data_IF_281965332637
#
_entry.id   IF_281965332637
#
_cell.length_a   1.000
_cell.length_b   1.000
_cell.length_c   1.000
_cell.angle_alpha   90.00
_cell.angle_beta   90.00
_cell.angle_gamma   90.00
#
_symmetry.space_group_name_H-M   'P 1'
#
loop_
_entity.id
_entity.type
_entity.pdbx_description
1 polymer ?
#
# COMPACT_ATOMS: atom_id res chain seq x y z
N UNK A 1 14.40 -7.23 13.81
CA UNK A 1 14.14 -6.40 12.82
C UNK A 1 14.59 -6.78 11.29
N UNK A 2 13.48 -7.26 10.46
CA UNK A 2 13.67 -7.22 9.43
C UNK A 2 14.05 -5.62 8.49
N UNK A 3 15.21 -5.52 7.99
CA UNK A 3 15.48 -4.30 7.49
C UNK A 3 14.56 -4.35 6.09
N UNK A 4 13.84 -2.92 5.96
CA UNK A 4 13.50 -3.16 4.47
C UNK A 4 13.92 -3.22 3.68
N UNK A 5 15.13 -3.54 3.77
CA UNK A 5 16.53 -3.77 3.24
C UNK A 5 17.06 -5.53 2.49
N UNK A 6 16.38 -6.12 3.49
CA UNK A 6 16.46 -7.46 3.22
C UNK A 6 15.68 -8.20 2.52
N UNK A 7 14.09 -7.05 2.24
CA UNK A 7 13.35 -7.73 1.10
C UNK A 7 13.94 -8.18 0.39
N UNK A 8 13.28 -9.00 -0.93
CA UNK A 8 13.64 -8.50 -2.34
C UNK A 8 13.37 -7.58 -2.88
N UNK A 9 14.49 -6.88 -3.28
CA UNK A 9 14.36 -5.51 -3.85
C UNK A 9 13.64 -5.50 -5.48
N UNK A 10 11.82 -5.20 -5.16
CA UNK A 10 11.47 -4.31 -6.25
C UNK A 10 10.68 -5.76 -7.11
N UNK A 11 9.65 -5.71 -7.09
CA UNK A 11 9.17 -7.43 -8.48
C UNK A 11 8.58 -6.03 -8.98
N UNK A 12 9.41 -5.70 -10.34
CA UNK A 12 8.31 -5.30 -11.63
C UNK A 12 7.33 -5.90 -12.35
N UNK A 13 6.26 -4.67 -12.09
CA UNK A 13 4.95 -5.73 -12.57
C UNK A 13 5.19 -6.56 -14.24
N UNK A 14 5.79 -5.86 -15.12
CA UNK A 14 6.47 -6.94 -16.18
C UNK A 14 7.56 -5.84 -16.14
N UNK A 15 8.61 -6.88 -17.00
CA UNK A 15 9.85 -6.78 -17.26
C UNK A 15 10.03 -5.47 -18.57
N UNK A 16 8.82 -4.79 -18.46
CA UNK A 16 8.92 -3.29 -20.04
C UNK A 16 9.55 -2.23 -19.17
N UNK A 17 10.91 -2.66 -18.89
CA UNK A 17 11.95 -1.20 -18.97
C UNK A 17 11.85 -0.89 -20.51
N UNK A 18 10.77 0.16 -21.13
CA UNK A 18 10.97 0.58 -21.99
C UNK A 18 11.60 1.86 -21.91
N UNK A 19 12.98 2.08 -22.66
CA UNK A 19 14.04 2.79 -22.80
C UNK A 19 14.78 3.71 -21.70
N UNK A 20 14.76 2.31 -20.76
CA UNK A 20 15.65 2.52 -19.47
C UNK A 20 14.95 3.26 -18.47
N UNK A 21 13.37 3.62 -18.47
CA UNK A 21 12.27 3.51 -17.51
C UNK A 21 11.54 2.31 -17.09
N UNK A 22 11.20 2.66 -15.54
CA UNK A 22 10.26 1.56 -14.88
C UNK A 22 8.62 2.33 -15.37
N UNK A 23 7.44 1.96 -15.70
CA UNK A 23 6.61 2.19 -16.30
C UNK A 23 5.67 1.65 -15.14
N UNK A 24 5.64 0.94 -14.10
CA UNK A 24 4.99 0.37 -13.21
C UNK A 24 5.05 1.14 -11.84
N UNK A 25 5.50 1.97 -11.51
CA UNK A 25 5.65 2.85 -10.55
C UNK A 25 4.79 4.14 -10.14
N UNK A 26 3.99 4.60 -11.34
CA UNK A 26 3.10 5.24 -11.58
C UNK A 26 2.04 5.00 -11.76
N UNK A 27 0.41 5.65 -11.72
CA UNK A 27 -0.47 4.87 -11.92
C UNK A 27 -1.73 3.78 -11.18
N UNK A 28 -0.72 3.70 -9.85
CA UNK A 28 -1.49 2.82 -8.88
C UNK A 28 -2.87 3.28 -8.43
N UNK A 29 -2.87 4.09 -8.38
CA UNK A 29 -3.89 5.01 -7.19
C UNK A 29 -5.61 4.70 -8.24
N UNK A 30 -6.39 4.19 -7.89
CA UNK A 30 -7.41 3.67 -8.11
C UNK A 30 -7.52 2.53 -9.38
N UNK A 31 -6.16 1.91 -9.57
CA UNK A 31 -6.08 0.45 -10.81
C UNK A 31 -5.61 1.26 -11.94
N UNK A 32 -5.15 2.54 -12.10
CA UNK A 32 -4.95 3.28 -13.30
C UNK A 32 -4.55 4.42 -13.15
N UNK A 33 -5.15 5.43 -12.09
CA UNK A 33 -4.75 6.43 -12.04
C UNK A 33 -3.42 7.31 -11.46
N UNK A 34 -2.70 8.05 -11.56
CA UNK A 34 -1.53 9.05 -11.73
C UNK A 34 -2.05 9.93 -10.09
N UNK A 35 -1.27 10.01 -9.03
CA UNK A 35 -1.71 11.07 -7.90
C UNK A 35 -0.47 11.92 -7.86
N UNK A 36 -0.90 12.70 -7.48
CA UNK A 36 0.45 13.89 -7.24
C UNK A 36 0.10 14.95 -5.83
N UNK A 37 1.00 15.16 -5.22
CA UNK A 37 1.20 15.68 -4.11
C UNK A 37 1.01 17.36 -4.28
N UNK A 38 0.45 18.02 -3.07
CA UNK A 38 0.13 19.39 -3.62
C UNK A 38 1.68 20.34 -3.47
N UNK A 39 2.56 19.68 -3.26
CA UNK A 39 4.24 20.18 -3.75
C UNK A 39 4.47 19.88 -5.45
N UNK A 40 3.58 18.81 -6.05
CA UNK A 40 4.05 19.10 -7.26
C UNK A 40 4.79 17.58 -7.66
N UNK A 41 5.05 17.08 -6.54
CA UNK A 41 5.70 15.37 -6.58
C UNK A 41 4.31 14.43 -6.61
N UNK A 42 5.20 13.72 -8.00
CA UNK A 42 3.89 11.95 -8.21
C UNK A 42 4.39 11.40 -6.86
N UNK A 43 3.31 10.36 -6.69
CA UNK A 43 3.23 9.23 -5.98
C UNK A 43 3.62 8.00 -6.71
N UNK A 44 4.65 7.48 -6.23
CA UNK A 44 5.38 6.26 -6.61
C UNK A 44 5.42 5.45 -5.76
N UNK A 45 5.31 4.21 -6.59
CA UNK A 45 4.73 2.85 -6.15
C UNK A 45 5.98 1.84 -5.72
N UNK A 46 6.02 0.91 -4.82
CA UNK A 46 7.03 0.09 -4.67
C UNK A 46 6.41 -1.50 -4.46
N UNK A 47 6.58 -2.05 -5.04
CA UNK A 47 6.32 -3.99 -4.42
C UNK A 47 7.32 -4.62 -4.66
N UNK A 48 7.15 -5.01 -2.95
CA UNK A 48 8.12 -6.10 -2.69
C UNK A 48 7.47 -7.09 -1.65
N UNK A 49 8.73 -7.91 -1.47
CA UNK A 49 7.94 -9.17 -0.95
C UNK A 49 9.41 -9.82 -0.21
N UNK A 50 9.25 -10.34 0.92
CA UNK A 50 10.02 -11.08 1.49
C UNK A 50 10.77 -12.51 1.17
N UNK A 51 11.93 -12.90 1.47
CA UNK A 51 12.41 -13.86 1.15
C UNK A 51 11.68 -15.47 0.88
N UNK A 52 10.80 -15.60 2.20
CA UNK A 52 9.89 -16.63 2.11
C UNK A 52 9.13 -16.57 1.21
N UNK A 53 8.63 -15.66 0.63
CA UNK A 53 7.67 -15.48 -0.40
C UNK A 53 8.54 -15.95 -1.17
N UNK A 54 9.27 -14.95 -2.02
CA UNK A 54 10.15 -15.56 -3.34
C UNK A 54 10.53 -17.06 -3.31
N UNK A 55 11.38 -17.46 -2.31
CA UNK A 55 11.39 -18.90 -2.35
C UNK A 55 10.22 -20.15 -2.56
N UNK A 56 8.97 -19.46 -1.28
CA UNK A 56 7.87 -20.25 -1.83
C UNK A 56 7.77 -20.39 -3.12
N UNK A 57 7.73 -19.17 -3.96
CA UNK A 57 6.77 -18.84 -5.40
C UNK A 57 8.11 -19.97 -6.29
N UNK A 58 9.10 -19.40 -6.21
CA UNK A 58 10.19 -20.05 -7.14
C UNK A 58 10.11 -21.70 -7.11
N UNK A 59 9.56 -22.16 -5.88
CA UNK A 59 9.95 -23.61 -5.27
C UNK A 59 8.25 -23.76 -6.56
N UNK A 60 7.34 -23.05 -5.91
CA UNK A 60 6.34 -23.35 -6.35
C UNK A 60 6.18 -23.53 -8.14
N UNK A 61 6.77 -22.61 -9.18
CA UNK A 61 6.96 -22.19 -10.05
C UNK A 61 7.83 -23.23 -10.58
N UNK A 62 8.81 -24.12 -10.22
CA UNK A 62 9.72 -25.07 -10.49
C UNK A 62 8.89 -26.57 -10.49
N UNK A 63 7.74 -26.42 -10.26
CA UNK A 63 7.07 -27.67 -8.99
C UNK A 63 8.25 -28.91 -8.30
N UNK A 64 9.02 -27.95 -7.79
CA UNK A 64 9.85 -28.21 -6.12
C UNK A 64 9.24 -28.42 -4.84
N UNK A 65 8.15 -27.29 -5.12
CA UNK A 65 6.73 -27.04 -3.66
C UNK A 65 5.83 -27.56 -4.22
N UNK A 66 5.11 -28.57 -3.69
CA UNK A 66 3.95 -28.97 -4.02
C UNK A 66 2.31 -28.34 -3.10
N UNK A 67 2.67 -27.26 -2.28
CA UNK A 67 1.96 -26.40 -1.86
C UNK A 67 1.04 -25.62 -2.48
N UNK A 68 -0.55 -25.52 -2.46
CA UNK A 68 -1.16 -25.25 -2.86
C UNK A 68 -1.56 -23.58 -2.42
N UNK A 69 -0.80 -23.84 -1.43
CA UNK A 69 -0.81 -22.24 -0.45
C UNK A 69 0.03 -21.57 0.30
N UNK A 70 0.19 -20.78 0.64
CA UNK A 70 1.21 -19.59 1.64
C UNK A 70 1.25 -20.73 3.26
N UNK A 71 2.77 -20.56 3.22
CA UNK A 71 2.80 -21.00 4.41
C UNK A 71 2.51 -20.65 5.48
N UNK A 72 1.82 -21.25 6.50
CA UNK A 72 1.16 -21.02 7.42
C UNK A 72 1.34 -22.24 8.59
N UNK A 73 2.61 -22.41 8.88
CA UNK A 73 2.99 -23.42 9.87
C UNK A 73 4.38 -23.96 9.52
N UNK A 74 4.80 -24.23 10.65
CA UNK A 74 6.58 -24.71 10.82
C UNK A 74 6.94 -25.48 9.84
N UNK A 75 6.06 -26.89 9.31
CA UNK A 75 6.37 -27.44 8.36
C UNK A 75 6.49 -26.88 7.29
N UNK A 76 5.71 -25.97 6.84
CA UNK A 76 5.18 -25.73 5.45
C UNK A 76 6.88 -24.45 5.66
N UNK A 77 7.41 -23.78 6.49
CA UNK A 77 8.54 -23.03 6.66
C UNK A 77 9.62 -23.76 6.46
N UNK A 78 9.40 -25.26 7.07
CA UNK A 78 10.76 -26.29 7.05
C UNK A 78 10.73 -26.50 5.53
N UNK A 79 9.93 -27.25 4.88
CA UNK A 79 9.92 -27.14 3.19
C UNK A 79 10.63 -26.22 2.64
N UNK A 80 10.22 -25.03 2.70
CA UNK A 80 10.56 -23.82 2.02
C UNK A 80 12.23 -23.86 1.81
N UNK A 81 12.73 -24.08 3.56
CA UNK A 81 13.89 -24.14 3.90
C UNK A 81 14.95 -24.89 2.88
N UNK A 82 14.48 -26.11 2.86
CA UNK A 82 14.97 -27.42 2.30
C UNK A 82 14.97 -26.70 0.97
N UNK A 83 13.77 -26.16 0.26
CA UNK A 83 14.11 -25.90 -0.82
C UNK A 83 15.13 -24.92 -1.46
N UNK A 84 15.41 -24.16 -0.53
CA UNK A 84 16.26 -22.92 -0.19
C UNK A 84 17.84 -23.24 -0.32
N UNK A 85 17.69 -24.83 0.49
CA UNK A 85 18.71 -25.21 1.20
C UNK A 85 20.00 -24.40 2.39
N UNK A 86 18.96 -23.28 2.71
CA UNK A 86 19.60 -22.72 3.92
C UNK A 86 17.82 -22.22 4.69
N UNK A 87 18.48 -21.86 6.35
CA UNK A 87 17.42 -21.29 6.97
C UNK A 87 17.19 -19.70 6.50
N UNK A 88 15.96 -19.49 5.95
CA UNK A 88 15.12 -18.27 5.39
C UNK A 88 15.32 -17.64 6.91
N UNK A 89 16.19 -16.12 6.88
CA UNK A 89 16.09 -15.43 7.92
C UNK A 89 14.62 -14.81 8.47
N UNK A 90 13.88 -13.98 7.51
CA UNK A 90 12.62 -14.18 7.50
C UNK A 90 11.65 -14.98 8.03
N UNK A 91 11.90 -16.33 8.12
CA UNK A 91 11.11 -17.55 8.68
C UNK A 91 10.09 -17.15 9.66
N UNK A 92 10.43 -16.20 10.86
CA UNK A 92 9.25 -15.78 11.54
C UNK A 92 7.48 -15.03 10.99
N UNK A 93 8.20 -14.19 10.02
CA UNK A 93 7.27 -13.37 9.29
C UNK A 93 6.41 -14.56 8.36
N UNK A 94 6.38 -15.64 8.21
CA UNK A 94 6.20 -16.20 7.13
C UNK A 94 6.32 -15.62 5.56
N UNK A 95 5.27 -15.69 4.54
CA UNK A 95 5.40 -15.30 3.51
C UNK A 95 4.91 -13.39 3.38
N UNK A 96 5.54 -12.33 3.46
CA UNK A 96 5.25 -11.12 3.35
C UNK A 96 4.78 -10.59 1.69
N UNK A 97 4.38 -10.07 1.49
CA UNK A 97 3.77 -8.90 0.65
C UNK A 97 3.77 -7.45 0.76
N UNK A 98 4.32 -6.55 0.62
CA UNK A 98 4.25 -5.03 0.66
C UNK A 98 4.31 -3.90 -0.61
N UNK A 99 3.44 -3.84 -0.26
CA UNK A 99 2.93 -2.19 -1.22
C UNK A 99 3.16 -0.84 -0.86
N UNK A 100 4.01 0.09 -1.14
CA UNK A 100 4.37 1.27 -0.67
C UNK A 100 4.06 2.49 -2.05
N UNK A 101 3.95 3.43 -1.40
CA UNK A 101 3.87 4.82 -1.75
C UNK A 101 4.78 6.03 -1.23
N UNK A 102 5.59 6.79 -2.52
CA UNK A 102 6.10 7.46 -2.10
C UNK A 102 6.46 8.71 -2.67
N UNK A 103 6.71 9.70 -2.01
CA UNK A 103 7.07 11.11 -2.80
C UNK A 103 8.43 11.61 -2.52
N UNK A 104 8.94 12.31 -3.66
CA UNK A 104 10.51 13.05 -3.05
C UNK A 104 10.26 14.33 -1.81
N UNK A 105 11.45 13.58 -1.12
CA UNK A 105 11.42 14.16 0.50
C UNK A 105 11.33 15.72 0.18
N UNK A 106 12.78 15.69 -0.66
CA UNK A 106 12.66 17.83 -1.03
C UNK A 106 11.57 18.49 -1.43
N UNK A 107 10.69 17.68 -1.94
CA UNK A 107 9.29 18.51 -1.84
C UNK A 107 8.41 18.71 -1.09
N UNK A 108 8.42 18.17 0.28
CA UNK A 108 7.71 18.26 1.37
C UNK A 108 7.78 19.21 1.86
N UNK A 109 8.92 20.21 2.06
CA UNK A 109 9.18 21.44 2.34
C UNK A 109 8.72 22.43 1.76
N UNK A 110 7.82 22.51 0.95
CA UNK A 110 7.53 23.34 -0.07
C UNK A 110 5.93 23.63 0.06
N UNK A 111 5.58 22.69 1.01
CA UNK A 111 4.10 22.74 1.60
C UNK A 111 4.00 22.14 3.00
N UNK A 112 5.02 23.08 3.79
CA UNK A 112 5.10 22.63 4.99
C UNK A 112 5.41 21.87 5.98
N UNK A 113 5.17 20.80 5.58
CA UNK A 113 5.92 19.43 5.93
C UNK A 113 7.36 19.00 6.15
N UNK A 114 7.77 18.62 7.59
CA UNK A 114 9.17 18.14 7.89
C UNK A 114 9.54 16.62 6.98
N UNK A 115 10.43 16.84 6.24
CA UNK A 115 10.82 15.48 5.67
C UNK A 115 11.70 13.76 6.77
N UNK A 116 12.19 15.02 7.96
CA UNK A 116 12.40 13.70 8.59
C UNK A 116 11.37 13.07 9.42
N UNK A 117 10.36 13.57 9.36
CA UNK A 117 9.67 12.76 10.02
C UNK A 117 9.17 11.78 9.17
N UNK A 118 9.55 11.28 7.94
CA UNK A 118 9.45 10.26 7.05
C UNK A 118 10.42 9.49 7.78
N UNK A 119 9.88 8.44 7.00
CA UNK A 119 10.55 7.02 6.57
C UNK A 119 11.66 7.51 5.34
N UNK A 120 12.71 7.68 5.30
CA UNK A 120 13.42 7.68 4.17
C UNK A 120 14.44 6.58 3.48
N UNK A 121 14.30 6.58 2.37
CA UNK A 121 14.76 5.68 1.61
C UNK A 121 15.59 6.45 -0.16
N UNK A 122 17.00 6.09 -0.55
CA UNK A 122 16.91 6.09 -1.55
C UNK A 122 16.35 5.43 -3.00
N UNK A 123 15.68 6.56 -3.63
CA UNK A 123 14.90 5.94 -4.98
C UNK A 123 15.64 5.99 -6.43
N UNK A 124 14.99 5.72 -7.08
CA UNK A 124 15.26 6.10 -8.51
C UNK A 124 13.97 5.60 -9.08
N UNK A 125 14.17 7.51 -10.15
CA UNK A 125 12.53 7.71 -9.99
C UNK A 125 12.46 8.10 -11.66
N UNK A 126 11.10 8.05 -12.65
CA UNK A 126 11.26 8.73 -13.87
C UNK A 126 11.59 10.20 -13.97
N UNK A 127 11.93 10.72 -14.44
CA UNK A 127 11.99 12.30 -15.00
C UNK A 127 11.05 12.15 -16.59
N UNK A 128 10.06 13.56 -16.59
CA UNK A 128 9.78 13.73 -17.79
C UNK A 128 9.81 14.87 -18.51
N UNK A 129 9.96 14.77 -19.82
CA UNK A 129 9.48 16.17 -20.44
C UNK A 129 8.24 16.11 -20.47
N UNK A 130 7.31 17.56 -20.20
CA UNK A 130 6.36 18.31 -19.20
C UNK A 130 5.46 18.96 -20.72
N UNK A 131 4.23 19.20 -20.60
CA UNK A 131 3.64 19.91 -20.98
C UNK A 131 1.89 19.87 -19.84
N UNK A 132 1.28 20.39 -20.14
CA UNK A 132 0.04 20.88 -19.16
C UNK A 132 -1.05 19.06 -19.18
N UNK A 133 -0.65 18.52 -20.15
CA UNK A 133 -1.66 17.47 -20.47
C UNK A 133 -1.01 16.22 -20.88
N UNK A 134 0.40 16.11 -21.07
CA UNK A 134 0.95 14.92 -21.28
C UNK A 134 2.30 14.63 -20.52
N UNK A 135 2.98 14.08 -20.19
CA UNK A 135 4.18 14.13 -19.02
C UNK A 135 4.63 12.86 -20.28
N UNK A 136 5.58 12.60 -20.96
CA UNK A 136 6.56 11.46 -21.22
C UNK A 136 7.97 11.12 -20.93
N UNK A 137 8.00 9.98 -20.21
CA UNK A 137 9.13 9.76 -19.73
C UNK A 137 10.44 10.22 -20.81
N UNK A 138 11.55 10.41 -19.68
CA UNK A 138 12.94 11.27 -20.88
C UNK A 138 14.07 10.49 -20.22
N UNK A 139 13.86 9.91 -18.80
CA UNK A 139 15.32 9.48 -17.89
C UNK A 139 14.86 8.77 -16.90
N UNK A 140 15.70 8.75 -15.70
CA UNK A 140 15.63 8.61 -14.51
C UNK A 140 16.81 9.56 -13.44
N UNK A 141 16.35 9.54 -12.11
CA UNK A 141 17.04 10.54 -11.34
C UNK A 141 16.68 9.28 -10.18
N UNK A 142 17.82 9.26 -9.02
CA UNK A 142 18.36 9.28 -7.93
C UNK A 142 17.86 10.02 -6.96
N UNK A 143 16.74 9.95 -5.92
CA UNK A 143 16.44 11.35 -5.11
C UNK A 143 16.50 10.52 -3.75
N UNK A 144 15.89 11.41 -2.81
CA UNK A 144 15.64 10.36 -1.36
C UNK A 144 13.59 10.61 -1.32
N UNK A 145 13.23 9.81 -1.23
CA UNK A 145 12.08 9.20 -1.78
C UNK A 145 11.17 9.05 -0.14
N UNK A 146 10.19 9.61 0.35
CA UNK A 146 9.78 9.67 1.68
C UNK A 146 8.59 8.66 1.68
N UNK A 147 8.13 7.83 2.70
CA UNK A 147 7.26 6.90 2.73
C UNK A 147 5.91 7.44 3.02
N UNK A 148 4.91 7.33 2.19
CA UNK A 148 3.47 8.01 2.83
C UNK A 148 2.53 7.15 2.91
N UNK A 149 2.37 5.85 2.23
CA UNK A 149 1.13 4.33 2.15
C UNK A 149 1.73 3.38 2.16
N UNK A 150 1.08 2.53 3.44
CA UNK A 150 1.45 1.47 2.49
C UNK A 150 0.70 0.02 2.80
N UNK A 151 0.42 -0.72 1.58
CA UNK A 151 -0.08 -1.90 2.45
C UNK A 151 0.94 -3.38 2.98
N UNK A 152 0.40 -4.01 3.85
CA UNK A 152 1.04 -5.34 4.71
C UNK A 152 0.60 -6.40 4.30
N UNK A 153 0.68 -7.50 3.46
CA UNK A 153 -0.12 -8.18 3.35
C UNK A 153 0.97 -9.80 3.93
N UNK A 154 0.66 -10.36 4.78
CA UNK A 154 1.21 -11.60 5.27
C UNK A 154 0.34 -12.74 5.37
N UNK A 155 1.04 -13.88 5.55
CA UNK A 155 0.42 -15.55 6.04
C UNK A 155 0.74 -15.29 7.18
N UNK A 156 -0.23 -15.87 7.74
CA UNK A 156 -0.41 -16.21 9.52
C UNK A 156 -0.59 -17.48 9.64
N UNK A 157 -0.95 -18.07 10.87
CA UNK A 157 -1.26 -19.30 11.16
C UNK A 157 -2.63 -19.41 11.28
N UNK A 158 -2.91 -20.35 10.24
CA UNK A 158 -4.66 -21.15 9.77
C UNK A 158 -4.72 -20.04 8.80
N UNK A 159 -4.33 -18.60 8.52
CA UNK A 159 -4.70 -17.79 7.56
C UNK A 159 -3.82 -17.97 6.24
N UNK A 160 -3.87 -19.17 5.40
CA UNK A 160 -2.85 -19.12 4.02
C UNK A 160 -3.56 -17.57 2.93
N UNK A 161 -4.46 -16.99 3.21
CA UNK A 161 -5.41 -16.38 2.09
C UNK A 161 -4.55 -14.67 2.50
N UNK A 162 -3.63 -14.64 3.73
CA UNK A 162 -2.71 -13.60 4.26
C UNK A 162 -3.77 -12.77 4.58
N UNK A 163 -3.75 -11.64 5.91
CA UNK A 163 -4.08 -10.75 6.29
C UNK A 163 -3.83 -9.29 5.87
N UNK A 164 -4.65 -8.85 5.20
CA UNK A 164 -4.35 -7.66 4.43
C UNK A 164 -4.52 -6.10 5.69
N UNK A 165 -3.36 -5.48 5.53
CA UNK A 165 -3.46 -4.42 6.43
C UNK A 165 -2.66 -3.14 5.53
N UNK A 166 -3.09 -1.85 6.25
CA UNK A 166 -3.26 -0.92 5.64
C UNK A 166 -2.48 0.20 6.35
N UNK A 167 -1.43 1.11 5.74
CA UNK A 167 -1.19 2.17 6.91
C UNK A 167 -1.03 3.60 5.78
N UNK A 168 -0.69 4.41 6.64
CA UNK A 168 -0.77 5.71 6.61
C UNK A 168 0.18 6.65 7.40
N UNK A 169 0.95 7.39 6.47
CA UNK A 169 1.66 8.91 6.81
C UNK A 169 0.25 9.60 7.18
N UNK A 170 0.50 10.09 8.77
CA UNK A 170 -0.51 10.91 9.48
C UNK A 170 -0.81 12.40 8.38
N UNK A 171 0.32 12.79 8.02
CA UNK A 171 -0.15 14.35 7.24
C UNK A 171 -0.26 13.96 5.76
N UNK A 172 -0.64 12.57 5.47
CA UNK A 172 -1.71 12.53 3.67
C UNK A 172 -2.37 13.28 3.67
N UNK A 173 -3.76 13.15 4.39
CA UNK A 173 -4.97 13.83 3.84
C UNK A 173 -5.96 14.02 5.29
N UNK A 174 -6.71 14.65 5.33
CA UNK A 174 -8.00 14.59 6.33
C UNK A 174 -8.51 13.83 5.99
N UNK A 175 -9.48 13.05 7.35
CA UNK A 175 -9.98 11.84 7.76
C UNK A 175 -11.47 12.47 7.38
N UNK A 176 -12.26 11.84 6.65
CA UNK A 176 -13.97 12.27 6.70
C UNK A 176 -14.59 11.95 8.15
N UNK A 177 -15.66 12.20 8.26
CA UNK A 177 -16.57 12.81 9.65
C UNK A 177 -16.67 11.12 10.09
N UNK A 178 -16.55 10.52 11.21
CA UNK A 178 -16.66 9.32 11.57
C UNK A 178 -16.71 9.54 13.06
N UNK A 179 -17.61 8.35 13.45
CA UNK A 179 -17.90 7.96 15.05
C UNK A 179 -17.33 7.27 15.42
N UNK A 180 -17.03 7.42 17.33
CA UNK A 180 -16.70 6.47 17.97
C UNK A 180 -17.30 6.33 19.51
N UNK A 181 -16.46 5.48 20.17
CA UNK A 181 -17.16 4.55 21.33
C UNK A 181 -16.14 5.57 22.21
N UNK A 182 -16.64 6.64 23.38
CA UNK A 182 -16.02 7.30 24.22
C UNK A 182 -15.72 5.97 25.12
N UNK A 183 -15.26 6.31 26.47
CA UNK A 183 -14.46 5.88 27.43
C UNK A 183 -15.76 5.55 28.64
N UNK A 184 -17.18 6.25 28.57
CA UNK A 184 -17.80 6.33 28.66
C UNK A 184 -19.03 5.13 28.35
N UNK A 185 -18.72 4.94 26.76
CA UNK A 185 -20.38 3.82 26.28
C UNK A 185 -20.36 4.86 25.47
N UNK A 186 -20.49 5.58 25.19
CA UNK A 186 -21.69 6.87 24.52
C UNK A 186 -20.74 6.95 23.05
N UNK A 187 -21.67 7.44 22.02
CA UNK A 187 -20.77 8.03 20.85
C UNK A 187 -20.92 9.14 20.89
N UNK A 188 -19.42 9.28 20.05
CA UNK A 188 -18.66 10.49 19.88
C UNK A 188 -18.20 10.83 18.71
N UNK A 189 -18.32 11.96 17.68
CA UNK A 189 -18.09 12.39 16.51
C UNK A 189 -17.05 13.19 16.03
N UNK A 190 -15.99 12.38 15.14
CA UNK A 190 -15.16 13.44 14.37
C UNK A 190 -15.77 14.20 13.13
N UNK A 191 -15.40 15.17 13.32
CA UNK A 191 -15.87 16.34 12.29
C UNK A 191 -14.84 16.09 11.08
N UNK A 192 -15.29 16.02 10.07
CA UNK A 192 -14.41 16.59 8.50
C UNK A 192 -13.48 18.15 8.92
N UNK A 193 -12.53 18.09 8.87
CA UNK A 193 -11.22 19.24 8.80
C UNK A 193 -10.35 18.59 7.84
N UNK A 194 -10.56 20.59 6.93
CA UNK A 194 -9.23 20.45 6.33
C UNK A 194 -8.10 21.06 6.35
N UNK A 195 -8.17 21.73 7.38
CA UNK A 195 -7.55 22.92 8.06
C UNK A 195 -6.62 22.37 8.29
N UNK A 196 -5.18 23.32 8.26
CA UNK A 196 -3.84 23.01 8.01
C UNK A 196 -2.87 22.28 6.62
N UNK A 197 -1.39 21.63 6.91
CA UNK A 197 -0.65 21.30 5.94
C UNK A 197 -1.43 20.00 6.02
N UNK A 198 -1.43 19.26 4.69
CA UNK A 198 -1.53 18.19 4.37
C UNK A 198 -0.95 17.66 2.57
N UNK A 199 -0.48 16.45 2.54
CA UNK A 199 0.37 16.03 1.45
C UNK A 199 -0.41 16.59 0.52
N UNK A 200 -1.68 15.81 0.19
CA UNK A 200 -3.01 15.97 -0.64
C UNK A 200 -3.82 16.56 -0.69
N UNK A 201 -4.15 17.81 0.46
CA UNK A 201 -4.69 18.37 0.67
C UNK A 201 -4.68 19.68 0.70
N UNK A 202 -5.30 20.77 0.01
CA UNK A 202 -5.41 22.05 0.42
C UNK A 202 -5.90 22.38 1.66
N UNK A 203 -5.61 23.30 2.40
CA UNK A 203 -6.35 23.93 3.79
C UNK A 203 -7.72 24.48 3.26
N UNK A 204 -8.84 23.82 3.71
CA UNK A 204 -9.89 24.11 3.91
C UNK A 204 -10.72 23.46 2.40
N UNK A 205 -10.01 22.76 2.21
CA UNK A 205 -10.58 21.93 0.76
C UNK A 205 -11.88 21.21 0.96
N UNK A 206 -12.97 21.20 0.41
CA UNK A 206 -13.80 20.72 0.73
C UNK A 206 -14.26 19.40 0.39
N UNK A 207 -14.86 18.40 0.36
CA UNK A 207 -15.23 17.13 0.17
C UNK A 207 -15.81 17.07 -1.05
N UNK A 208 -16.54 17.96 -1.41
CA UNK A 208 -17.17 18.10 -2.65
C UNK A 208 -15.73 17.90 -4.31
N UNK A 209 -15.79 17.07 -4.93
CA UNK A 209 -14.95 17.30 -5.75
C UNK A 209 -13.87 17.10 -5.70
N UNK A 210 -13.45 16.29 -4.18
CA UNK A 210 -12.01 15.45 -3.78
C UNK A 210 -12.28 13.91 -4.36
N UNK A 211 -11.11 13.60 -4.15
CA UNK A 211 -10.49 11.76 -4.65
C UNK A 211 -11.03 12.19 -6.45
N UNK A 212 -11.15 13.65 -7.09
CA UNK A 212 -11.22 13.34 -8.72
C UNK A 212 -9.60 12.78 -9.06
N UNK A 213 -10.07 11.87 -10.17
CA UNK A 213 -8.70 11.16 -10.94
C UNK A 213 -9.15 12.64 -12.01
N UNK A 214 -7.83 13.29 -12.20
CA UNK A 214 -6.98 14.28 -12.90
C UNK A 214 -6.32 13.65 -14.15
N UNK A 215 -5.20 12.61 -13.87
CA UNK A 215 -4.45 11.86 -15.18
C UNK A 215 -4.75 10.32 -14.77
N UNK A 216 -3.63 9.62 -15.86
CA UNK A 216 -3.35 8.33 -15.95
C UNK A 216 -2.24 8.14 -16.43
N UNK A 217 -1.81 6.79 -15.82
CA UNK A 217 -0.53 6.31 -16.97
C UNK A 217 -0.55 5.16 -17.51
N UNK A 218 -0.28 5.54 -18.85
CA UNK A 218 -0.04 4.07 -19.86
C UNK A 218 1.19 3.02 -19.50
N UNK A 219 0.46 1.80 -19.92
CA UNK A 219 1.56 0.40 -20.18
C UNK A 219 3.31 1.44 -21.13
N UNK A 220 3.44 2.37 -21.70
CA UNK A 220 4.50 3.37 -21.79
C UNK A 220 5.28 4.29 -20.79
N UNK A 221 4.33 4.50 -19.53
CA UNK A 221 4.84 5.35 -18.74
C UNK A 221 4.37 6.70 -18.80
N UNK A 222 3.63 6.75 -19.42
CA UNK A 222 3.22 8.17 -20.54
C UNK A 222 2.43 8.79 -19.40
N UNK A 223 2.04 9.74 -19.04
CA UNK A 223 1.41 10.47 -17.95
C UNK A 223 0.15 11.36 -19.19
N UNK A 224 -0.96 11.17 -18.88
CA UNK A 224 -1.69 11.62 -19.41
C UNK A 224 -3.26 12.61 -18.63
N UNK A 225 -3.44 14.00 -18.97
CA UNK A 225 -4.42 14.31 -18.24
C UNK A 225 -5.92 13.56 -18.62
N UNK A 226 -6.94 13.53 -17.99
CA UNK A 226 -8.09 13.46 -18.57
C UNK A 226 -8.65 14.30 -19.51
N UNK A 227 -9.79 13.91 -19.65
CA UNK A 227 -10.30 15.02 -20.95
C UNK A 227 -10.79 15.96 -20.39
N UNK A 228 -10.51 17.62 -20.86
CA UNK A 228 -10.55 18.50 -19.79
C UNK A 228 -10.48 19.38 -18.59
N UNK A 229 -9.09 18.12 -18.52
CA UNK A 229 -8.12 17.99 -16.96
C UNK A 229 -6.64 18.75 -17.57
N UNK A 230 -6.03 19.62 -16.77
CA UNK A 230 -4.93 19.65 -16.57
C UNK A 230 -3.83 18.69 -15.71
N UNK A 231 -2.54 18.09 -16.03
CA UNK A 231 -1.80 17.67 -15.27
C UNK A 231 -1.87 18.32 -14.03
N UNK A 232 -2.17 17.41 -12.67
CA UNK A 232 -1.25 18.34 -11.51
C UNK A 232 -2.60 17.48 -10.02
N UNK A 233 -2.28 18.05 -8.78
CA UNK A 233 -3.09 17.84 -7.82
C UNK A 233 -4.45 17.37 -7.64
N UNK A 234 -5.28 17.00 -7.40
CA UNK A 234 -6.38 16.79 -6.77
C UNK A 234 -6.26 16.80 -4.94
N UNK A 235 -7.69 17.36 -4.55
CA UNK A 235 -7.47 17.54 -3.45
C UNK A 235 -8.12 15.93 -3.18
N UNK A 236 -7.61 15.20 -1.91
CA UNK A 236 -7.93 13.89 -1.27
C UNK A 236 -8.73 14.04 -0.27
N UNK A 237 -9.24 13.08 0.41
CA UNK A 237 -9.74 13.02 1.89
C UNK A 237 -9.62 10.97 1.82
N UNK A 238 -9.67 10.79 3.16
CA UNK A 238 -10.27 9.62 3.46
C UNK A 238 -11.44 9.10 3.69
N UNK A 239 -12.14 8.81 2.54
CA UNK A 239 -13.66 8.14 3.03
C UNK A 239 -13.88 7.52 4.13
N UNK A 240 -13.16 6.34 4.01
CA UNK A 240 -13.22 5.73 5.55
C UNK A 240 -11.59 5.56 6.32
N UNK A 241 -11.54 6.36 7.39
CA UNK A 241 -10.67 6.75 7.70
C UNK A 241 -9.96 5.52 8.56
N UNK A 242 -10.46 4.66 8.83
CA UNK A 242 -10.61 3.59 9.86
C UNK A 242 -11.01 2.24 9.27
N UNK A 243 -11.02 2.01 7.70
CA UNK A 243 -11.53 0.97 6.74
C UNK A 243 -12.73 0.84 7.40
N UNK A 244 -13.59 1.17 8.18
CA UNK A 244 -15.36 0.92 8.45
C UNK A 244 -15.71 2.38 7.84
N UNK A 245 -17.32 1.71 8.13
CA UNK A 245 -18.23 3.20 8.04
C UNK A 245 -18.04 3.90 8.78
N UNK A 246 -18.24 5.15 8.42
CA UNK A 246 -17.84 6.35 9.30
C UNK A 246 -19.55 6.41 10.46
N UNK A 247 -20.04 5.77 10.75
CA UNK A 247 -20.97 5.72 11.32
C UNK A 247 -20.84 4.65 12.42
N UNK A 248 -20.14 3.47 11.77
CA UNK A 248 -19.41 2.46 12.86
C UNK A 248 -18.65 2.47 13.96
N UNK A 249 -19.53 3.17 15.17
CA UNK A 249 -18.40 3.80 16.58
C UNK A 249 -17.93 2.55 17.01
N UNK A 250 -18.01 1.46 16.85
CA UNK A 250 -17.78 0.42 17.37
C UNK A 250 -16.38 0.25 16.78
N UNK A 251 -16.74 -0.49 15.83
CA UNK A 251 -15.13 -0.95 15.11
C UNK A 251 -14.03 0.08 14.60
N UNK A 252 -14.66 1.24 14.06
CA UNK A 252 -13.86 2.68 13.99
C UNK A 252 -13.00 2.53 15.45
N UNK A 253 -13.49 2.77 16.74
CA UNK A 253 -12.97 2.43 17.80
C UNK A 253 -11.51 1.54 18.58
N UNK A 254 -11.99 0.19 17.79
CA UNK A 254 -11.15 -0.59 17.38
C UNK A 254 -9.85 -0.33 16.89
N UNK A 255 -9.92 -0.10 16.08
CA UNK A 255 -9.08 0.41 15.08
C UNK A 255 -7.92 1.92 15.57
N UNK A 256 -8.69 2.89 16.18
CA UNK A 256 -8.29 3.77 16.87
C UNK A 256 -7.59 3.44 18.07
N UNK A 257 -7.96 2.35 18.92
CA UNK A 257 -7.50 2.09 20.15
C UNK A 257 -6.22 1.28 19.95
N UNK A 258 -6.01 0.49 18.85
CA UNK A 258 -5.28 0.13 18.18
C UNK A 258 -3.64 0.78 18.13
N UNK A 259 -4.36 1.70 17.30
CA UNK A 259 -3.40 2.68 16.97
C UNK A 259 -2.55 3.83 17.70
N UNK A 260 -3.52 3.75 19.10
CA UNK A 260 -3.28 4.33 20.24
C UNK A 260 -1.91 3.47 21.16
N UNK A 261 -2.61 2.11 21.67
CA UNK A 261 -1.79 1.35 22.35
C UNK A 261 -0.75 1.31 21.75
N UNK A 262 -0.31 0.85 20.59
CA UNK A 262 0.84 0.67 19.61
C UNK A 262 2.11 1.88 19.32
N UNK A 263 1.07 2.85 19.23
CA UNK A 263 1.99 4.43 19.67
C UNK A 263 2.39 4.63 20.75
N UNK A 264 1.92 4.33 21.73
CA UNK A 264 2.18 4.93 23.29
C UNK A 264 3.56 3.70 23.31
N UNK A 265 3.79 2.91 23.36
CA UNK A 265 4.95 1.83 22.89
C UNK A 265 6.16 2.06 22.12
N UNK A 266 5.92 3.10 21.38
CA UNK A 266 7.03 3.82 20.43
C UNK A 266 7.86 5.02 21.03
N UNK A 267 8.97 5.22 21.43
CA UNK A 267 9.84 5.89 21.44
C UNK A 267 9.25 7.46 20.93
N UNK A 268 9.66 8.30 21.40
CA UNK A 268 8.78 9.25 20.45
C UNK A 268 9.93 10.24 19.62
N UNK A 269 10.97 9.27 19.29
CA UNK A 269 12.05 10.10 18.56
C UNK A 269 11.56 9.29 17.16
N UNK A 270 11.02 8.00 17.14
CA UNK A 270 10.73 6.66 16.16
C UNK A 270 9.83 7.60 14.78
N UNK A 271 10.68 7.50 14.11
CA UNK A 271 9.51 8.11 12.71
C UNK A 271 8.31 7.41 12.25
N UNK A 272 8.32 6.22 12.84
CA UNK A 272 7.12 5.43 12.30
C UNK A 272 6.13 5.82 13.67
N UNK A 273 6.23 6.48 14.67
CA UNK A 273 4.93 7.22 15.72
C UNK A 273 4.03 8.05 14.54
N UNK A 274 4.66 8.44 13.44
CA UNK A 274 3.90 9.73 12.46
C UNK A 274 3.27 8.56 11.29
N UNK A 275 2.92 7.14 11.40
CA UNK A 275 2.15 6.09 10.61
C UNK A 275 1.15 5.41 11.56
N UNK A 276 -0.21 5.33 11.18
CA UNK A 276 -1.33 4.78 11.45
C UNK A 276 -1.60 3.74 10.78
N UNK A 277 -2.00 2.40 11.43
CA UNK A 277 -3.04 1.49 10.76
C UNK A 277 -4.25 1.98 10.78
N UNK A 278 -4.60 1.85 8.69
CA UNK A 278 -6.33 2.12 8.64
C UNK A 278 -7.12 1.20 8.59
N UNK A 279 -6.56 -0.13 8.61
CA UNK A 279 -7.53 -1.66 8.85
C UNK A 279 -6.80 -2.89 8.63
N UNK A 280 -7.70 -4.15 8.58
CA UNK A 280 -6.97 -5.30 8.41
C UNK A 280 -8.14 -5.98 7.97
N UNK A 281 -8.50 -6.48 6.68
CA UNK A 281 -9.25 -7.86 6.73
C UNK A 281 -8.34 -9.32 6.61
N UNK A 282 -9.42 -10.20 6.72
CA UNK A 282 -9.05 -11.57 6.37
C UNK A 282 -10.11 -12.00 6.56
N UNK A 283 -10.29 -13.53 5.53
CA UNK A 283 -11.79 -14.36 5.57
C UNK A 283 -11.57 -15.23 7.39
N UNK A 284 -12.96 -15.57 7.71
CA UNK A 284 -13.08 -15.72 8.99
C UNK A 284 -12.45 -17.76 8.62
N UNK A 285 -12.21 -17.83 9.44
CA UNK A 285 -11.32 -19.53 9.13
C UNK A 285 -10.45 -19.65 8.32
N UNK A 286 -9.69 -18.80 7.27
CA UNK A 286 -8.64 -19.15 6.64
C UNK A 286 -9.18 -19.45 5.03
N UNK A 287 -10.48 -19.02 4.52
CA UNK A 287 -10.92 -19.31 3.39
C UNK A 287 -10.28 -18.62 2.53
N UNK A 288 -10.48 -19.45 1.46
CA UNK A 288 -9.84 -18.39 -0.38
C UNK A 288 -10.81 -17.48 -0.51
N UNK A 289 -10.36 -16.43 -0.86
CA UNK A 289 -11.50 -15.67 -1.68
C UNK A 289 -12.21 -16.48 -2.79
N UNK A 290 -12.93 -16.36 -3.57
CA UNK A 290 -14.30 -15.02 -3.39
C UNK A 290 -15.00 -15.88 -2.10
N UNK A 291 -14.31 -17.22 -1.81
CA UNK A 291 -15.34 -17.96 -0.58
C UNK A 291 -14.57 -17.21 0.75
N UNK A 292 -15.93 -17.74 1.92
CA UNK A 292 -15.48 -17.16 3.39
C UNK A 292 -16.16 -16.01 3.59
N UNK A 293 -16.59 -15.68 5.05
CA UNK A 293 -16.67 -14.42 5.29
C UNK A 293 -16.02 -13.47 5.90
N UNK A 294 -15.94 -12.18 4.69
CA UNK A 294 -14.84 -11.30 5.14
C UNK A 294 -15.00 -10.59 6.92
N UNK A 295 -13.95 -10.49 7.01
CA UNK A 295 -13.95 -10.11 8.92
C UNK A 295 -12.83 -9.06 9.20
N UNK A 296 -13.46 -8.09 9.81
CA UNK A 296 -11.90 -6.78 10.14
C UNK A 296 -12.52 -5.31 9.48
N UNK A 297 -11.91 -5.01 8.82
CA UNK A 297 -12.40 -3.21 8.29
C UNK A 297 -12.64 -3.40 6.78
N UNK A 298 -14.18 -4.05 6.41
CA UNK A 298 -14.27 -4.70 5.47
C UNK A 298 -14.75 -2.90 4.53
N UNK A 299 -14.63 -2.11 4.53
CA UNK A 299 -14.39 -0.38 3.71
C UNK A 299 -12.96 -0.26 3.24
N UNK A 300 -11.80 -0.93 3.67
CA UNK A 300 -11.10 -0.51 4.21
C UNK A 300 -9.99 0.28 2.51
N UNK A 301 -9.70 1.19 2.62
CA UNK A 301 -8.85 1.89 1.41
C UNK A 301 -8.47 2.68 1.51
N UNK A 302 -6.67 2.81 0.92
CA UNK A 302 -5.75 3.91 1.60
C UNK A 302 -5.64 5.08 0.42
N UNK A 303 -5.90 6.23 1.17
CA UNK A 303 -5.57 7.51 0.54
C UNK A 303 -4.68 7.78 -0.23
N UNK A 304 -3.23 7.04 -1.05
CA UNK A 304 -2.37 6.80 -1.83
C UNK A 304 -2.92 5.71 -3.08
N UNK A 305 -3.32 4.43 -2.55
CA UNK A 305 -3.47 3.80 -3.46
C UNK A 305 -4.82 3.05 -3.76
N UNK A 306 -5.77 3.42 -3.10
CA UNK A 306 -7.34 3.06 -3.45
C UNK A 306 -7.85 4.71 -3.68
N UNK A 307 -7.41 5.62 -3.48
CA UNK A 307 -7.65 6.91 -3.52
C UNK A 307 -9.04 7.35 -4.29
N UNK A 308 -9.27 6.71 -5.96
CA UNK A 308 -10.30 7.23 -6.55
C UNK A 308 -11.16 5.67 -6.44
N UNK A 309 -11.21 4.76 -5.85
CA UNK A 309 -11.92 3.51 -5.47
C UNK A 309 -12.46 3.70 -4.24
N UNK A 310 -12.24 4.52 -3.02
CA UNK A 310 -13.03 4.67 -2.06
C UNK A 310 -14.60 4.00 -1.81
N UNK A 311 -15.25 3.31 -1.98
CA UNK A 311 -16.52 3.07 -2.11
C UNK A 311 -16.74 1.89 -1.04
N UNK A 312 -18.29 1.84 -0.13
CA UNK A 312 -18.30 1.36 0.77
C UNK A 312 -18.53 -0.29 0.44
N UNK A 313 -18.81 -1.06 -0.75
CA UNK A 313 -18.60 -2.33 -1.26
C UNK A 313 -17.22 -2.58 -1.69
N UNK A 314 -16.48 -1.80 -1.75
CA UNK A 314 -14.77 -1.94 -1.72
C UNK A 314 -14.05 -2.30 -0.99
N UNK A 315 -13.29 -3.25 -1.15
CA UNK A 315 -12.00 -3.65 0.15
C UNK A 315 -11.09 -4.15 -1.06
N UNK A 316 -9.99 -4.64 -0.65
CA UNK A 316 -8.81 -5.43 -1.18
C UNK A 316 -9.56 -6.67 -1.77
N UNK A 317 -10.42 -7.62 -1.25
CA UNK A 317 -10.60 -8.63 -1.93
C UNK A 317 -12.09 -8.36 -2.83
N UNK A 318 -12.25 -7.15 -3.32
CA UNK A 318 -12.61 -6.69 -4.85
C UNK A 318 -12.27 -7.04 -5.86
N UNK A 319 -10.30 -6.46 -5.75
CA UNK A 319 -9.69 -6.61 -6.86
C UNK A 319 -8.96 -8.32 -6.48
N UNK A 320 -8.97 -8.79 -4.95
CA UNK A 320 -7.78 -9.55 -4.82
C UNK A 320 -8.95 -11.00 -4.93
N UNK A 321 -9.31 -11.66 -5.82
CA UNK A 321 -10.94 -12.61 -5.57
C UNK A 321 -10.26 -13.90 -5.96
N UNK A 322 -8.96 -14.84 -5.78
CA UNK A 322 -8.16 -16.07 -6.43
C UNK A 322 -8.49 -16.83 -5.94
N UNK A 323 -9.16 -17.74 -6.32
CA UNK A 323 -9.51 -19.11 -5.95
C UNK A 323 -8.39 -20.33 -5.13
N UNK A 324 -6.94 -19.70 -6.27
CA UNK A 324 -5.85 -20.25 -5.83
C UNK A 324 -4.59 -19.74 -6.16
N UNK A 325 -3.73 -19.64 -4.93
CA UNK A 325 -2.84 -19.20 -4.89
C UNK A 325 -1.60 -19.31 -6.04
N UNK A 326 -1.98 -19.76 -6.95
CA UNK A 326 -0.74 -19.57 -8.23
C UNK A 326 -1.86 -19.41 -9.35
N UNK A 327 -2.72 -18.56 -9.45
CA UNK A 327 -3.39 -18.46 -10.48
C UNK A 327 -3.90 -16.53 -9.93
N UNK A 328 -4.13 -15.84 -10.85
CA UNK A 328 -3.79 -14.22 -11.46
C UNK A 328 -4.38 -13.44 -10.63
N UNK A 329 -5.06 -13.97 -9.38
CA UNK A 329 -6.51 -13.27 -9.14
C UNK A 329 -6.18 -13.31 -7.52
N UNK A 330 -5.27 -13.54 -6.59
CA UNK A 330 -4.92 -13.55 -5.06
C UNK A 330 -3.77 -12.48 -4.81
N UNK A 331 -2.78 -12.60 -5.37
CA UNK A 331 -2.28 -11.67 -5.27
C UNK A 331 -1.31 -11.27 -7.39
N UNK A 332 -1.43 -10.46 -7.33
CA UNK A 332 -1.20 -9.75 -8.38
C UNK A 332 0.66 -9.61 -8.77
N UNK A 333 1.38 -9.38 -7.36
CA UNK A 333 2.59 -9.54 -7.63
C UNK A 333 3.16 -11.13 -8.27
N UNK A 334 2.48 -11.84 -7.95
CA UNK A 334 2.86 -13.52 -7.72
C UNK A 334 3.31 -14.36 -9.34
N UNK A 335 2.80 -13.38 -10.31
CA UNK A 335 3.23 -14.01 -11.39
C UNK A 335 4.38 -12.55 -11.94
N UNK A 336 4.48 -11.10 -11.35
CA UNK A 336 5.50 -10.90 -12.26
C UNK A 336 7.04 -10.88 -11.52
N UNK A 337 7.23 -11.52 -10.22
CA UNK A 337 8.27 -11.79 -9.74
C UNK A 337 9.71 -12.47 -11.10
N UNK A 338 10.68 -12.33 -10.62
CA UNK A 338 11.83 -13.19 -11.65
C UNK A 338 11.88 -14.21 -10.59
N UNK A 339 11.75 -15.58 -10.84
CA UNK A 339 12.31 -16.35 -9.75
C UNK A 339 13.57 -16.13 -9.21
N UNK A 340 13.94 -16.24 -8.08
CA UNK A 340 15.20 -16.32 -7.16
C UNK A 340 15.64 -17.70 -7.39
N UNK A 341 17.15 -17.56 -8.39
CA UNK A 341 17.95 -18.50 -8.76
C UNK A 341 18.27 -19.00 -7.39
N UNK A 342 18.43 -20.44 -6.84
CA UNK A 342 19.38 -20.93 -5.72
C UNK A 342 20.71 -20.68 -6.29
N UNK A 343 21.27 -19.99 -5.46
CA UNK A 343 22.48 -20.31 -5.42
C UNK A 343 23.04 -21.82 -4.97
N UNK A 344 23.63 -22.78 -5.66
CA UNK A 344 24.21 -23.94 -5.24
C UNK A 344 25.32 -23.81 -4.13
#
# INVERSE_FOLDING_TARGET
NTKVDSFLTRTRKTGVIKNGVPTDETGQAGGGGTLMAQSGSLLYYGLHVNNVYAYFLTGQKTGALTQTTFPTTAADLAAINKYAGFTLPDGQALSLELKTSWVEAETLESIGLDSSQYVLVQGSIPTYAKTDTTWTPSGTTTTTMALVGMHIVGSVQGHPEMIWASFEHINNCPANSYDYTTTSGATGTVPYNSDGRWLLTQSGAMTSGANSELMNTNSDGVITAKPGQQIGPSNVYRVFPWGNLGNDAKDNTDIVSINLSVLSQLPQSDVRSNYVMIGALWNQHGNLPPGGNQIGSKTMANSTMETFHQDASMNCFSCHQGTSFGQDDLSHIYFNIVPVIPTK
#
